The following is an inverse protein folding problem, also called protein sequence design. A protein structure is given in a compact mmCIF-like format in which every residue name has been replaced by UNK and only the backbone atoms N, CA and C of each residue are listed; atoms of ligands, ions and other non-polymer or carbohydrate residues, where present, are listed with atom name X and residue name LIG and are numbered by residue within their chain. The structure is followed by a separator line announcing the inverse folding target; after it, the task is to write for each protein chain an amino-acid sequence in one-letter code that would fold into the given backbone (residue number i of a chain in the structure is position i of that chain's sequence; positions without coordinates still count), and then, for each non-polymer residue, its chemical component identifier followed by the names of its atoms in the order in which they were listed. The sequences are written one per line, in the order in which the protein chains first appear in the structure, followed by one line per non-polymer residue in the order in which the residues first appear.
data_IF_423787077855
#
_entry.id   IF_423787077855
#
_cell.length_a   1.000
_cell.length_b   1.000
_cell.length_c   1.000
_cell.angle_alpha   90.00
_cell.angle_beta   90.00
_cell.angle_gamma   90.00
#
_symmetry.space_group_name_H-M   'P 1'
#
loop_
_entity.id
_entity.type
_entity.pdbx_description
1 polymer ?
#
# COMPACT_ATOMS: atom_id res chain seq x y z
N UNK A 1 11.67 -35.92 -31.41
CA UNK A 1 12.25 -34.68 -29.97
C UNK A 1 10.77 -33.87 -30.71
N UNK A 2 10.52 -34.40 -29.90
CA UNK A 2 9.01 -33.19 -28.53
C UNK A 2 9.24 -32.50 -27.90
N UNK A 3 9.44 -31.19 -28.00
CA UNK A 3 9.89 -30.35 -27.01
C UNK A 3 8.22 -30.16 -26.18
N UNK A 4 8.85 -30.31 -24.87
CA UNK A 4 7.56 -31.03 -23.76
C UNK A 4 7.00 -28.88 -23.50
N UNK A 5 5.17 -29.10 -23.42
CA UNK A 5 5.04 -27.81 -23.20
C UNK A 5 5.38 -26.91 -22.33
N UNK A 6 5.91 -26.09 -22.45
CA UNK A 6 5.47 -24.33 -21.12
C UNK A 6 7.24 -24.12 -20.32
N UNK A 7 7.82 -24.21 -20.63
CA UNK A 7 8.94 -23.57 -19.99
C UNK A 7 8.44 -22.11 -20.10
N UNK A 8 8.52 -21.62 -19.26
CA UNK A 8 7.91 -20.26 -18.55
C UNK A 8 9.57 -19.45 -18.75
N UNK A 9 9.68 -18.26 -19.57
CA UNK A 9 10.58 -17.33 -19.69
C UNK A 9 11.44 -17.36 -18.52
N UNK A 10 12.49 -17.63 -18.30
CA UNK A 10 13.83 -17.55 -16.48
C UNK A 10 13.33 -16.20 -16.60
N UNK A 11 12.17 -16.03 -15.22
CA UNK A 11 12.70 -14.78 -15.05
C UNK A 11 13.83 -14.14 -13.82
N UNK A 12 14.68 -13.55 -14.58
CA UNK A 12 16.10 -13.02 -13.46
C UNK A 12 15.29 -12.01 -12.50
N UNK A 13 16.27 -12.27 -11.43
CA UNK A 13 16.48 -11.47 -10.44
C UNK A 13 17.73 -10.55 -10.81
N UNK A 14 17.34 -9.56 -11.84
CA UNK A 14 18.94 -8.83 -12.10
C UNK A 14 18.47 -7.29 -11.37
N UNK A 15 19.71 -6.94 -10.86
CA UNK A 15 19.90 -5.55 -10.14
C UNK A 15 18.83 -5.74 -8.90
N UNK A 16 18.60 -4.31 -8.05
CA UNK A 16 18.24 -4.08 -6.93
C UNK A 16 16.89 -4.57 -6.37
N UNK A 17 16.73 -4.76 -5.45
CA UNK A 17 15.40 -5.74 -5.20
C UNK A 17 14.35 -4.95 -5.08
N UNK A 18 14.22 -3.55 -4.92
CA UNK A 18 13.56 -2.39 -5.13
C UNK A 18 14.14 -1.75 -6.52
N UNK A 19 12.89 -1.33 -7.25
CA UNK A 19 13.26 0.00 -8.07
C UNK A 19 12.24 1.22 -8.01
N UNK A 20 12.92 1.68 -8.18
CA UNK A 20 12.11 3.41 -8.05
C UNK A 20 12.72 4.19 -9.33
N UNK A 21 11.30 4.51 -10.20
CA UNK A 21 11.35 5.90 -11.02
C UNK A 21 10.50 6.95 -10.14
N UNK A 22 10.84 7.90 -10.95
CA UNK A 22 9.76 9.45 -10.43
C UNK A 22 9.45 9.96 -12.13
N UNK A 23 7.92 10.03 -11.84
CA UNK A 23 7.27 10.59 -13.03
C UNK A 23 6.18 11.53 -12.77
N UNK A 24 5.87 12.96 -13.44
CA UNK A 24 4.98 13.04 -13.09
C UNK A 24 4.76 13.78 -11.55
N UNK A 25 5.94 14.24 -10.97
CA UNK A 25 5.68 14.04 -9.50
C UNK A 25 4.90 12.65 -8.54
N UNK A 26 5.08 11.60 -9.24
CA UNK A 26 4.94 10.52 -8.97
C UNK A 26 5.72 9.46 -8.97
N UNK A 27 6.31 9.10 -7.63
CA UNK A 27 7.36 7.83 -7.30
C UNK A 27 6.85 6.31 -7.47
N UNK A 28 7.06 5.66 -8.50
CA UNK A 28 6.52 4.21 -8.73
C UNK A 28 8.00 3.67 -7.69
N UNK A 29 7.44 2.61 -6.53
CA UNK A 29 8.08 1.71 -5.66
C UNK A 29 7.98 0.30 -6.62
N UNK A 30 8.81 -0.31 -6.87
CA UNK A 30 8.60 -1.37 -7.46
C UNK A 30 9.48 -2.67 -7.11
N UNK A 31 9.12 -3.78 -6.04
CA UNK A 31 9.25 -4.82 -5.67
C UNK A 31 9.96 -6.14 -6.74
N UNK A 32 11.32 -5.89 -6.87
CA UNK A 32 11.86 -6.39 -7.63
C UNK A 32 12.72 -8.22 -7.74
N UNK A 33 11.90 -8.99 -7.17
CA UNK A 33 12.30 -9.84 -7.10
C UNK A 33 11.81 -11.27 -7.75
N UNK A 34 11.20 -11.22 -8.73
CA UNK A 34 10.03 -12.14 -9.09
C UNK A 34 10.48 -13.52 -9.48
N UNK A 35 11.58 -14.21 -9.72
CA UNK A 35 11.63 -15.86 -9.17
C UNK A 35 11.09 -16.06 -7.61
N UNK A 36 11.37 -14.82 -6.37
CA UNK A 36 11.64 -15.25 -5.34
C UNK A 36 9.35 -14.74 -5.27
N UNK A 37 8.91 -14.31 -6.36
CA UNK A 37 7.52 -12.91 -6.00
C UNK A 37 7.44 -12.76 -5.03
N UNK A 38 8.88 -11.66 -5.31
CA UNK A 38 8.67 -10.58 -3.94
C UNK A 38 8.88 -10.91 -2.89
N UNK A 39 9.34 -12.09 -2.40
CA UNK A 39 9.43 -12.43 -1.15
C UNK A 39 10.07 -11.36 -0.23
N UNK A 40 9.86 -11.14 0.90
CA UNK A 40 10.21 -10.11 2.11
C UNK A 40 11.71 -10.79 2.21
N UNK A 41 12.81 -10.16 1.91
CA UNK A 41 14.23 -10.44 2.37
C UNK A 41 14.31 -9.39 3.19
N UNK A 42 15.72 -9.26 4.03
CA UNK A 42 16.37 -7.89 4.62
C UNK A 42 16.41 -7.12 3.35
N UNK A 43 16.56 -7.29 2.08
CA UNK A 43 17.03 -6.15 1.18
C UNK A 43 15.88 -6.05 0.38
N UNK A 44 14.91 -6.59 0.67
CA UNK A 44 13.54 -6.07 -0.15
C UNK A 44 13.13 -4.70 1.14
N UNK A 45 13.13 -5.57 2.65
CA UNK A 45 12.58 -5.04 3.50
C UNK A 45 13.46 -3.01 3.97
N UNK A 46 14.79 -3.32 3.88
CA UNK A 46 15.20 -1.92 3.76
C UNK A 46 15.11 -1.05 2.61
N UNK A 47 15.18 -1.78 1.28
CA UNK A 47 14.82 -1.19 0.12
C UNK A 47 13.88 -0.59 0.19
N UNK A 48 12.55 -0.99 0.69
CA UNK A 48 11.38 -0.47 0.28
C UNK A 48 11.00 0.61 1.48
N UNK A 49 11.77 0.51 2.52
CA UNK A 49 11.47 1.56 3.60
C UNK A 49 12.68 2.57 3.36
N UNK A 50 13.69 2.34 2.75
CA UNK A 50 14.27 3.45 2.08
C UNK A 50 13.93 4.25 0.76
N UNK A 51 13.43 3.53 -0.04
CA UNK A 51 13.02 4.02 -1.04
C UNK A 51 11.38 4.72 -0.72
N UNK A 52 10.49 4.46 0.04
CA UNK A 52 9.49 5.17 0.83
C UNK A 52 9.62 5.97 1.60
N UNK A 53 10.45 6.34 2.18
CA UNK A 53 11.48 7.49 2.54
C UNK A 53 11.67 8.52 2.16
N UNK A 54 12.76 8.44 1.29
CA UNK A 54 13.60 9.34 0.24
C UNK A 54 11.99 10.04 -0.70
N UNK A 55 11.13 9.41 -1.29
CA UNK A 55 10.26 9.80 -1.69
C UNK A 55 9.22 10.93 -0.86
N UNK A 56 9.09 10.23 0.74
CA UNK A 56 8.54 10.84 1.42
C UNK A 56 9.03 12.74 1.57
N UNK A 57 10.43 12.45 1.83
CA UNK A 57 11.28 13.70 1.68
C UNK A 57 11.21 14.79 0.89
N UNK A 58 10.81 13.90 -0.32
CA UNK A 58 11.54 14.61 -1.92
C UNK A 58 10.30 15.86 -2.27
N UNK A 59 10.25 17.12 -1.88
CA UNK A 59 9.52 17.71 -2.47
C UNK A 59 8.97 17.91 -3.90
N UNK A 60 9.71 17.01 -4.40
CA UNK A 60 9.01 16.85 -6.39
C UNK A 60 7.95 15.75 -6.25
N UNK A 61 7.87 15.11 -5.04
CA UNK A 61 6.94 13.76 -5.17
C UNK A 61 5.81 14.15 -4.68
N UNK A 62 4.54 14.05 -4.95
CA UNK A 62 3.64 14.30 -4.64
C UNK A 62 2.24 13.12 -4.20
N UNK A 63 2.93 11.71 -4.78
CA UNK A 63 2.09 10.50 -4.86
C UNK A 63 3.32 9.27 -4.66
N UNK A 64 3.08 8.16 -4.09
CA UNK A 64 4.28 7.20 -4.41
C UNK A 64 2.89 5.78 -4.85
N UNK A 65 3.53 4.61 -5.50
CA UNK A 65 2.16 4.13 -6.14
C UNK A 65 3.48 2.48 -5.67
N UNK A 66 2.79 1.77 -4.98
CA UNK A 66 3.87 0.80 -4.57
C UNK A 66 3.45 -0.38 -5.52
N UNK A 67 3.86 -1.52 -6.29
CA UNK A 67 3.18 -2.07 -7.00
C UNK A 67 4.69 -3.80 -6.85
N UNK A 68 4.59 -4.88 -7.48
CA UNK A 68 5.79 -5.79 -7.49
C UNK A 68 5.87 -6.11 -9.26
N UNK A 69 6.85 -6.54 -9.37
CA UNK A 69 7.41 -7.14 -10.78
C UNK A 69 6.64 -8.40 -10.83
N UNK A 70 6.04 -8.75 -11.60
CA UNK A 70 5.17 -9.43 -12.34
C UNK A 70 6.04 -11.41 -12.20
N UNK A 71 5.31 -12.06 -11.32
CA UNK A 71 3.99 -12.24 -11.65
C UNK A 71 3.21 -12.05 -10.08
N UNK A 72 3.39 -11.53 -9.26
CA UNK A 72 3.58 -11.47 -7.73
C UNK A 72 3.24 -9.44 -7.32
N UNK A 73 2.75 -9.58 -6.26
CA UNK A 73 2.69 -8.25 -5.89
C UNK A 73 3.45 -8.39 -4.60
N UNK A 74 3.32 -9.64 -3.65
CA UNK A 74 4.55 -9.73 -2.64
C UNK A 74 4.28 -11.57 -2.25
N UNK A 75 4.99 -12.55 -1.97
CA UNK A 75 4.60 -13.87 -1.21
C UNK A 75 4.75 -13.62 0.65
N UNK A 76 4.92 -12.74 0.81
CA UNK A 76 5.45 -12.51 2.58
C UNK A 76 6.47 -13.37 2.91
N UNK A 77 7.14 -13.11 4.07
CA UNK A 77 8.44 -13.31 4.34
C UNK A 77 9.23 -14.18 3.50
N UNK A 78 10.35 -13.80 3.17
CA UNK A 78 11.33 -15.27 2.86
C UNK A 78 11.95 -16.11 3.60
N UNK A 79 11.07 -17.34 3.70
CA UNK A 79 11.12 -18.43 4.29
C UNK A 79 12.67 -18.70 3.89
N UNK A 80 13.26 -19.03 3.00
CA UNK A 80 14.67 -19.36 3.11
C UNK A 80 15.86 -18.82 3.92
N UNK A 81 15.46 -17.48 3.72
CA UNK A 81 16.24 -16.85 4.44
C UNK A 81 16.29 -16.66 6.32
N UNK A 82 14.64 -17.03 6.19
CA UNK A 82 14.61 -17.38 7.75
C UNK A 82 14.84 -19.08 8.35
N UNK A 83 15.13 -20.01 7.42
CA UNK A 83 15.62 -21.27 8.06
C UNK A 83 16.95 -21.53 8.16
N UNK A 84 18.23 -20.51 7.84
CA UNK A 84 19.17 -20.18 8.63
C UNK A 84 18.84 -19.67 10.12
N UNK A 85 19.81 -20.82 10.84
CA UNK A 85 19.73 -20.96 12.46
C UNK A 85 19.50 -19.63 13.64
N UNK A 86 18.88 -18.47 12.59
CA UNK A 86 18.66 -17.33 13.56
C UNK A 86 16.78 -17.28 13.07
N UNK A 87 16.74 -17.11 14.10
CA UNK A 87 14.75 -16.58 14.26
C UNK A 87 14.94 -15.12 13.42
N UNK A 88 13.97 -14.85 12.51
CA UNK A 88 14.10 -13.39 11.72
C UNK A 88 14.06 -12.20 12.84
N UNK A 89 15.58 -11.77 13.08
CA UNK A 89 15.18 -10.84 13.86
C UNK A 89 14.61 -9.58 13.22
N UNK A 90 13.08 -9.46 14.14
CA UNK A 90 12.63 -8.73 14.21
C UNK A 90 13.64 -7.38 14.36
N UNK A 91 13.62 -6.35 14.00
CA UNK A 91 14.63 -5.58 13.64
C UNK A 91 14.41 -4.72 15.25
N UNK A 92 16.01 -4.54 15.62
CA UNK A 92 15.54 -3.69 16.90
C UNK A 92 15.23 -2.58 17.07
N UNK A 93 14.07 -2.19 18.12
CA UNK A 93 13.10 -1.09 18.00
C UNK A 93 14.73 0.15 17.80
N UNK A 94 14.87 0.60 17.18
CA UNK A 94 15.46 2.15 16.84
C UNK A 94 14.32 2.74 15.76
N UNK A 95 13.20 3.38 16.49
CA UNK A 95 12.48 4.50 16.14
C UNK A 95 13.19 5.49 15.12
N UNK A 96 12.93 4.78 13.70
CA UNK A 96 13.69 6.37 12.72
C UNK A 96 14.68 5.20 11.47
N UNK A 97 15.14 3.84 11.86
CA UNK A 97 16.23 3.89 11.00
C UNK A 97 16.03 2.25 9.51
N UNK A 98 14.19 2.43 9.76
CA UNK A 98 14.21 0.63 9.13
C UNK A 98 12.89 0.27 9.25
N UNK A 99 12.85 -0.91 8.79
CA UNK A 99 11.36 -1.76 9.16
C UNK A 99 11.55 -1.80 10.28
N UNK A 100 10.63 -1.59 11.10
CA UNK A 100 10.59 -2.00 12.85
C UNK A 100 9.14 -1.67 13.41
N UNK A 101 9.45 -1.97 14.59
CA UNK A 101 8.13 -1.56 15.70
C UNK A 101 7.71 -0.68 15.83
N UNK A 102 6.65 0.53 15.87
CA UNK A 102 6.47 1.68 16.14
C UNK A 102 6.33 2.08 17.70
N UNK A 103 5.81 3.03 18.17
CA UNK A 103 5.74 3.14 19.31
C UNK A 103 4.39 2.76 19.86
N UNK A 104 3.92 2.15 19.32
CA UNK A 104 2.39 1.20 19.61
C UNK A 104 2.31 -0.21 19.52
N UNK A 105 4.01 -0.78 18.48
CA UNK A 105 4.19 -1.99 18.97
C UNK A 105 3.49 -2.62 17.38
N UNK A 106 3.39 -1.86 16.69
CA UNK A 106 2.89 -2.15 15.23
C UNK A 106 4.29 -2.38 14.67
N UNK A 107 4.54 -3.39 14.02
CA UNK A 107 5.58 -3.56 12.38
C UNK A 107 4.81 -2.98 11.62
N UNK A 108 6.34 -2.18 11.18
CA UNK A 108 6.10 -1.15 10.21
C UNK A 108 7.10 -1.58 9.02
N UNK A 109 6.45 -2.28 7.90
CA UNK A 109 6.74 -2.32 6.39
C UNK A 109 7.78 -0.65 5.82
N UNK A 110 6.25 0.01 6.10
CA UNK A 110 6.29 1.13 5.34
C UNK A 110 6.35 1.92 6.18
N UNK A 111 7.32 3.50 5.95
CA UNK A 111 7.62 4.63 6.90
C UNK A 111 6.15 5.46 7.04
N UNK A 112 5.79 5.88 7.98
CA UNK A 112 4.82 6.68 8.08
C UNK A 112 5.01 8.15 7.36
N UNK A 113 4.81 8.22 6.09
CA UNK A 113 5.01 9.62 5.31
C UNK A 113 3.78 10.48 5.47
N UNK A 114 4.26 11.77 4.85
CA UNK A 114 2.88 12.93 4.67
C UNK A 114 2.09 12.49 3.58
N UNK A 115 2.35 11.64 2.62
CA UNK A 115 2.28 11.15 1.48
C UNK A 115 1.32 10.23 1.18
N UNK A 116 0.46 10.07 0.47
CA UNK A 116 -0.44 9.02 -0.05
C UNK A 116 0.48 7.70 -0.34
N UNK A 117 0.55 6.64 -0.14
CA UNK A 117 1.09 5.41 -0.62
C UNK A 117 -0.08 4.79 -1.35
N UNK A 118 -0.21 4.58 -2.86
CA UNK A 118 -1.14 3.62 -3.46
C UNK A 118 -0.61 2.40 -3.53
N UNK A 119 -1.58 1.34 -3.22
CA UNK A 119 -0.83 0.03 -3.43
C UNK A 119 -1.60 -0.59 -4.59
N UNK A 120 -0.53 -1.24 -5.81
CA UNK A 120 -1.28 -1.51 -6.96
C UNK A 120 -0.81 -3.00 -6.85
N UNK A 121 -1.58 -3.88 -7.02
CA UNK A 121 -1.35 -4.78 -6.54
C UNK A 121 -1.38 -5.87 -7.64
N UNK A 122 -0.60 -6.52 -8.35
CA UNK A 122 -0.33 -6.89 -9.88
C UNK A 122 -0.41 -8.30 -9.52
N UNK A 123 -0.62 -9.33 -8.82
CA UNK A 123 -1.01 -10.61 -8.59
C UNK A 123 -0.69 -10.81 -7.03
N UNK A 124 -0.64 -12.14 -6.24
CA UNK A 124 -0.53 -12.59 -5.02
C UNK A 124 0.08 -11.50 -4.31
N UNK A 125 -0.81 -11.52 -3.11
CA UNK A 125 -0.54 -10.69 -1.72
C UNK A 125 -0.76 -11.14 -0.67
N UNK A 126 0.51 -11.85 0.19
CA UNK A 126 0.15 -13.18 1.05
C UNK A 126 0.58 -12.90 2.18
N UNK A 127 0.42 -13.08 3.37
CA UNK A 127 0.99 -13.19 5.10
C UNK A 127 1.66 -11.58 4.99
N UNK A 128 2.63 -11.59 5.31
CA UNK A 128 3.25 -10.21 5.11
C UNK A 128 3.53 -9.36 3.68
N UNK A 129 3.14 -9.84 2.71
CA UNK A 129 2.82 -9.13 1.59
C UNK A 129 1.40 -8.70 1.22
N UNK A 130 0.86 -9.37 1.88
CA UNK A 130 -0.79 -8.43 2.56
C UNK A 130 -0.69 -7.30 3.69
N UNK A 131 0.22 -7.70 4.46
CA UNK A 131 0.47 -6.79 5.73
C UNK A 131 1.57 -5.22 4.85
N UNK A 132 1.84 -5.45 3.86
CA UNK A 132 2.54 -4.40 3.31
C UNK A 132 1.75 -3.49 2.32
N UNK A 133 0.51 -4.32 1.78
CA UNK A 133 -0.60 -3.31 1.03
C UNK A 133 -1.31 -2.86 1.89
N UNK A 134 -1.87 -3.64 3.56
CA UNK A 134 -2.31 -3.27 3.94
C UNK A 134 -1.83 -2.11 4.78
N UNK A 135 -0.91 -1.56 4.52
CA UNK A 135 0.04 -0.62 5.13
C UNK A 135 -0.05 0.46 4.42
N UNK A 136 -0.24 0.69 3.21
CA UNK A 136 -0.76 1.45 1.75
C UNK A 136 -2.05 2.08 2.23
N UNK A 137 -2.38 3.45 1.77
CA UNK A 137 -3.15 4.66 1.99
C UNK A 137 -4.56 4.00 1.42
N UNK A 138 -4.85 3.45 0.44
CA UNK A 138 -5.58 2.02 -0.33
C UNK A 138 -4.96 1.64 -1.29
N UNK A 139 -6.03 0.14 -1.83
CA UNK A 139 -5.39 -0.38 -3.32
C UNK A 139 -6.03 -0.10 -4.49
N UNK A 140 -5.79 -0.33 -5.37
CA UNK A 140 -5.96 -0.92 -6.39
C UNK A 140 -5.65 -2.18 -7.31
N UNK A 141 -6.32 -3.06 -7.61
CA UNK A 141 -6.02 -4.67 -7.92
C UNK A 141 -6.23 -4.78 -9.11
N UNK A 142 -5.08 -5.45 -9.78
CA UNK A 142 -5.43 -6.27 -10.79
C UNK A 142 -6.43 -7.30 -11.04
N UNK A 143 -7.24 -7.71 -11.90
CA UNK A 143 -7.83 -8.70 -11.89
C UNK A 143 -7.37 -10.23 -11.32
N UNK A 144 -5.93 -10.24 -11.51
CA UNK A 144 -5.14 -11.21 -11.33
C UNK A 144 -4.93 -11.48 -9.57
N UNK A 145 -4.55 -10.33 -9.19
CA UNK A 145 -4.85 -10.38 -7.83
C UNK A 145 -5.53 -11.57 -6.60
N UNK A 146 -4.64 -11.83 -6.10
CA UNK A 146 -5.26 -13.16 -5.04
C UNK A 146 -4.57 -12.37 -3.63
N UNK A 147 -5.72 -12.64 -2.38
CA UNK A 147 -5.27 -11.91 -1.26
C UNK A 147 -5.63 -13.10 0.06
N UNK A 148 -4.52 -13.16 0.55
CA UNK A 148 -4.76 -14.53 1.51
C UNK A 148 -4.10 -13.93 2.87
N UNK A 149 -4.24 -14.34 4.03
CA UNK A 149 -3.37 -14.58 5.68
C UNK A 149 -3.16 -16.48 5.97
N UNK A 150 -1.69 -16.51 5.74
CA UNK A 150 -1.72 -18.17 5.56
C UNK A 150 -0.76 -17.87 7.36
N UNK A 151 -1.09 -16.93 8.19
CA UNK A 151 -0.37 -17.29 9.43
C UNK A 151 -0.61 -18.51 10.36
N UNK A 152 -1.88 -18.74 9.99
CA UNK A 152 -2.43 -19.72 11.06
C UNK A 152 -2.15 -21.32 10.55
N UNK A 153 -1.71 -21.02 9.09
CA UNK A 153 -1.14 -22.39 8.27
C UNK A 153 0.08 -22.32 8.64
N UNK A 154 0.96 -21.29 8.81
CA UNK A 154 2.22 -21.47 9.34
C UNK A 154 2.37 -22.06 10.57
N UNK A 155 1.52 -21.58 11.62
CA UNK A 155 1.77 -21.28 13.30
C UNK A 155 2.42 -20.44 13.64
N UNK A 156 2.37 -19.13 12.49
CA UNK A 156 2.96 -18.15 13.37
C UNK A 156 2.07 -16.91 13.78
N UNK A 157 1.96 -15.79 14.08
CA UNK A 157 1.46 -14.79 14.85
C UNK A 157 1.80 -13.36 13.85
N UNK A 158 1.24 -12.96 12.95
CA UNK A 158 1.13 -11.54 12.71
C UNK A 158 1.44 -10.60 13.33
N UNK A 159 2.37 -9.56 13.08
CA UNK A 159 2.82 -8.19 13.92
C UNK A 159 2.82 -6.97 12.69
N UNK A 160 2.44 -7.57 11.56
CA UNK A 160 2.20 -6.11 10.48
C UNK A 160 1.07 -5.86 9.97
N UNK A 161 -0.07 -5.42 10.97
CA UNK A 161 -0.76 -5.34 11.16
C UNK A 161 -2.30 -5.62 10.42
N UNK A 162 -2.19 -6.82 10.22
CA UNK A 162 -3.41 -7.79 9.56
C UNK A 162 -4.32 -7.75 10.49
N UNK A 163 -4.82 -8.01 11.76
CA UNK A 163 -5.95 -8.02 12.45
C UNK A 163 -6.29 -6.88 12.81
N UNK A 164 -5.59 -5.87 12.76
CA UNK A 164 -6.27 -4.63 12.73
C UNK A 164 -6.79 -3.88 11.56
N UNK A 165 -5.98 -4.01 10.74
CA UNK A 165 -5.91 -2.92 9.17
C UNK A 165 -7.29 -3.99 8.52
N UNK A 166 -6.83 -5.33 8.65
CA UNK A 166 -7.86 -5.98 7.71
C UNK A 166 -9.60 -6.15 8.41
N UNK A 167 -9.23 -6.08 9.61
CA UNK A 167 -10.88 -5.95 10.29
C UNK A 167 -11.45 -4.48 9.89
N UNK A 168 -10.68 -3.41 10.11
CA UNK A 168 -11.23 -2.39 9.58
C UNK A 168 -11.53 -2.24 7.82
N UNK A 169 -10.42 -2.85 7.38
CA UNK A 169 -11.25 -2.74 5.74
C UNK A 169 -12.17 -3.81 5.26
N UNK A 170 -12.56 -5.05 6.32
CA UNK A 170 -13.87 -5.76 5.53
C UNK A 170 -14.80 -5.90 6.34
N UNK A 171 -14.44 -5.39 7.83
CA UNK A 171 -15.19 -5.72 9.20
C UNK A 171 -14.54 -6.85 9.74
N UNK A 172 -15.12 -7.29 10.61
CA UNK A 172 -14.29 -8.06 11.91
C UNK A 172 -13.99 -9.61 11.39
N UNK A 173 -15.83 -10.07 11.15
CA UNK A 173 -15.75 -11.69 10.65
C UNK A 173 -15.34 -11.94 9.55
N UNK A 174 -15.43 -11.22 8.63
CA UNK A 174 -14.63 -11.85 7.14
C UNK A 174 -13.18 -11.66 7.53
N UNK A 175 -12.38 -11.06 8.08
CA UNK A 175 -11.35 -10.69 8.96
C UNK A 175 -10.70 -12.06 9.36
N UNK A 176 -11.62 -12.45 9.88
CA UNK A 176 -11.06 -13.84 11.14
C UNK A 176 -11.69 -14.86 9.93
N UNK A 177 -12.38 -14.85 9.29
CA UNK A 177 -12.52 -15.98 8.48
C UNK A 177 -11.63 -16.29 7.69
N UNK A 178 -10.85 -15.48 7.08
CA UNK A 178 -9.68 -15.06 6.26
C UNK A 178 -8.26 -15.74 6.94
N UNK A 179 -8.37 -15.26 8.16
CA UNK A 179 -6.92 -15.69 8.97
C UNK A 179 -7.44 -17.04 9.62
N UNK A 180 -8.08 -17.25 9.75
CA UNK A 180 -8.20 -19.05 10.13
C UNK A 180 -8.24 -19.82 9.30
N UNK A 181 -8.74 -19.52 8.38
CA UNK A 181 -8.99 -20.45 6.99
C UNK A 181 -7.79 -20.49 5.91
N UNK A 182 -7.04 -19.08 6.30
CA UNK A 182 -6.15 -19.42 5.18
C UNK A 182 -6.17 -19.50 3.59
N UNK A 183 -7.65 -19.19 3.49
CA UNK A 183 -8.21 -19.47 2.01
C UNK A 183 -7.96 -18.09 0.99
N UNK A 184 -7.96 -17.83 0.08
CA UNK A 184 -7.42 -17.12 -1.09
C UNK A 184 -8.93 -16.37 -1.18
N UNK A 185 -8.71 -14.95 -1.07
CA UNK A 185 -10.07 -14.08 -1.89
C UNK A 185 -9.19 -14.13 -3.01
N UNK A 186 -10.12 -13.47 -4.04
CA UNK A 186 -10.40 -13.05 -5.35
C UNK A 186 -10.17 -11.09 -5.46
N UNK A 187 -9.56 -10.96 -6.44
CA UNK A 187 -9.75 -9.41 -6.71
C UNK A 187 -11.52 -8.55 -6.61
N UNK A 188 -12.08 -9.24 -6.77
CA UNK A 188 -14.14 -9.37 -6.86
C UNK A 188 -14.06 -9.07 -6.10
N UNK A 189 -14.03 -10.36 -5.33
CA UNK A 189 -14.07 -10.74 -3.25
C UNK A 189 -13.15 -9.40 -2.73
N UNK A 190 -12.27 -8.86 -2.55
CA UNK A 190 -11.68 -7.91 -1.81
C UNK A 190 -12.30 -6.84 -2.19
N UNK A 191 -12.78 -6.54 -3.45
CA UNK A 191 -13.55 -5.25 -4.04
C UNK A 191 -14.77 -5.41 -3.17
N UNK A 192 -15.57 -6.21 -3.33
CA UNK A 192 -17.09 -6.44 -2.23
C UNK A 192 -16.90 -6.20 -1.05
N UNK A 193 -15.60 -6.82 -0.36
CA UNK A 193 -15.37 -6.74 0.93
C UNK A 193 -14.91 -5.13 1.39
N UNK A 194 -14.36 -4.59 1.02
CA UNK A 194 -13.75 -3.29 0.73
C UNK A 194 -12.01 -3.30 1.31
N UNK A 195 -11.77 -4.73 0.68
CA UNK A 195 -10.53 -4.63 0.97
C UNK A 195 -9.47 -3.60 -0.14
N UNK A 196 -10.05 -3.67 -0.86
CA UNK A 196 -9.35 -2.68 -2.15
C UNK A 196 -10.68 -1.77 -2.42
N UNK A 197 -9.92 -1.00 -2.83
CA UNK A 197 -10.77 0.31 -3.86
C UNK A 197 -11.19 0.31 -5.37
N UNK A 198 -10.25 -0.35 -6.16
CA UNK A 198 -10.87 -0.77 -7.39
C UNK A 198 -9.99 -2.36 -7.57
N UNK A 199 -11.00 -2.47 -9.90
CA UNK A 199 -10.50 -3.60 -9.71
C UNK A 199 -10.39 -3.49 -11.04
N UNK A 200 -9.12 -3.92 -11.90
CA UNK A 200 -9.02 -3.31 -13.22
C UNK A 200 -8.17 -4.44 -13.79
N UNK A 201 -8.35 -4.80 -15.42
CA UNK A 201 -7.35 -5.35 -16.04
C UNK A 201 -6.21 -5.39 -16.05
N UNK A 202 -5.26 -6.22 -16.05
CA UNK A 202 -3.71 -6.14 -15.32
C UNK A 202 -3.35 -5.27 -16.06
N UNK A 203 -2.96 -5.15 -17.46
CA UNK A 203 -2.40 -4.42 -18.30
C UNK A 203 -2.92 -2.72 -18.25
N UNK A 204 -4.40 -2.53 -17.26
CA UNK A 204 -4.63 -1.57 -16.86
C UNK A 204 -4.06 -1.04 -15.60
N UNK A 205 -3.44 -1.68 -14.74
CA UNK A 205 -3.31 -1.52 -13.06
C UNK A 205 -2.70 -0.32 -13.15
N UNK A 206 -1.26 -0.43 -13.44
CA UNK A 206 -0.71 0.77 -13.34
C UNK A 206 -0.99 2.40 -14.17
N UNK A 207 -1.18 2.19 -15.35
CA UNK A 207 -2.26 3.12 -16.22
C UNK A 207 -3.63 3.84 -15.09
N UNK A 208 -4.16 2.84 -14.73
CA UNK A 208 -5.16 3.47 -13.79
C UNK A 208 -4.72 3.92 -12.37
N UNK A 209 -3.64 3.21 -11.70
CA UNK A 209 -3.18 3.42 -10.70
C UNK A 209 -2.54 5.20 -10.42
N UNK A 210 -1.56 5.17 -12.06
CA UNK A 210 -1.26 6.50 -11.97
C UNK A 210 -2.10 7.68 -12.28
N UNK A 211 -3.16 7.59 -13.23
CA UNK A 211 -3.91 8.41 -13.24
C UNK A 211 -5.14 9.27 -11.87
N UNK A 212 -5.39 8.08 -11.01
CA UNK A 212 -5.73 8.55 -9.50
C UNK A 212 -4.43 9.19 -8.78
N UNK A 213 -2.97 8.77 -8.66
CA UNK A 213 -2.14 9.75 -8.43
C UNK A 213 -1.71 10.78 -8.90
N UNK A 214 -2.10 11.19 -9.96
CA UNK A 214 -2.00 12.40 -10.84
C UNK A 214 -3.59 13.27 -10.44
N UNK A 215 -4.46 12.72 -10.07
CA UNK A 215 -5.42 12.96 -9.77
C UNK A 215 -5.12 14.12 -8.06
N UNK A 216 -4.31 13.44 -7.38
CA UNK A 216 -4.09 13.88 -6.11
C UNK A 216 -2.78 15.01 -6.18
N UNK A 217 -1.96 14.79 -7.26
CA UNK A 217 -0.54 15.38 -7.39
C UNK A 217 -0.92 16.73 -7.88
N UNK A 218 -2.31 16.94 -8.65
CA UNK A 218 -2.89 17.86 -9.25
C UNK A 218 -3.86 18.62 -7.72
N UNK A 219 -3.53 18.11 -6.59
CA UNK A 219 -4.21 19.15 -5.70
C UNK A 219 -3.47 19.96 -4.91
N UNK A 220 -4.03 20.28 -3.90
CA UNK A 220 -3.08 21.56 -2.68
C UNK A 220 -2.40 20.23 -1.91
N UNK A 221 -1.14 20.20 -1.75
CA UNK A 221 -0.11 19.19 -1.24
C UNK A 221 -0.66 19.77 0.19
N UNK A 222 -0.31 20.78 0.89
CA UNK A 222 -0.42 20.85 2.12
C UNK A 222 -2.06 20.33 2.73
N UNK A 223 -3.10 20.81 1.73
CA UNK A 223 -4.32 19.88 2.17
C UNK A 223 -4.22 18.07 2.08
N UNK A 224 -3.45 17.68 1.24
CA UNK A 224 -3.49 16.15 1.29
C UNK A 224 -2.52 16.20 2.39
N UNK A 225 -1.94 16.43 2.77
CA UNK A 225 -0.66 16.18 3.09
C UNK A 225 -1.44 16.12 5.02
N UNK A 226 -2.59 17.25 5.23
CA UNK A 226 -3.61 17.55 6.16
C UNK A 226 -4.62 16.38 6.21
N UNK A 227 -5.56 16.39 5.12
CA UNK A 227 -6.27 15.31 5.51
C UNK A 227 -5.70 14.10 5.91
N UNK A 228 -4.43 13.39 5.62
CA UNK A 228 -4.37 11.96 5.67
C UNK A 228 -4.00 11.65 6.73
N UNK A 229 -3.52 12.99 7.72
CA UNK A 229 -3.20 13.40 9.16
C UNK A 229 -4.49 13.15 10.13
N UNK A 230 -5.15 13.63 9.23
CA UNK A 230 -6.51 13.56 10.12
C UNK A 230 -7.27 12.25 10.13
N UNK A 231 -7.71 11.42 9.11
CA UNK A 231 -7.99 10.37 8.85
C UNK A 231 -7.31 9.76 9.70
N UNK A 232 -5.82 9.78 10.00
CA UNK A 232 -5.08 8.69 10.41
C UNK A 232 -5.30 8.79 11.92
N UNK A 233 -5.38 10.28 12.78
CA UNK A 233 -5.93 10.47 14.11
C UNK A 233 -7.74 10.43 14.31
N UNK A 234 -8.15 10.50 13.66
CA UNK A 234 -10.07 10.15 13.69
C UNK A 234 -9.68 8.56 13.54
N UNK A 235 -9.19 7.96 12.90
CA UNK A 235 -9.43 6.28 13.08
C UNK A 235 -8.73 6.12 14.32
N UNK A 236 -7.72 6.16 15.23
CA UNK A 236 -7.41 6.37 16.41
C UNK A 236 -7.67 7.17 17.35
N UNK A 237 -9.16 7.76 17.56
CA UNK A 237 -10.24 7.95 18.39
C UNK A 237 -10.94 6.51 19.37
N UNK A 238 -10.80 6.48 20.47
CA UNK A 238 -11.71 5.59 21.05
C UNK A 238 -13.41 5.85 21.16
N UNK A 239 -13.76 6.95 20.47
CA UNK A 239 -15.34 7.49 20.25
C UNK A 239 -15.46 7.96 19.35
N UNK A 240 -17.11 8.26 18.98
CA UNK A 240 -17.32 9.36 17.57
C UNK A 240 -16.86 10.69 18.45
N UNK A 241 -17.28 10.92 19.69
CA UNK A 241 -17.58 12.15 20.09
C UNK A 241 -15.75 12.84 19.71
N UNK A 242 -15.29 12.22 20.61
CA UNK A 242 -13.52 12.46 20.20
C UNK A 242 -13.41 12.38 18.67
N UNK A 243 -13.45 11.46 17.91
CA UNK A 243 -13.20 11.68 16.49
C UNK A 243 -13.68 13.11 16.34
N UNK A 244 -14.72 13.28 16.57
CA UNK A 244 -15.06 15.12 16.21
C UNK A 244 -14.68 15.94 16.79
N UNK A 245 -14.20 16.34 17.82
CA UNK A 245 -13.41 16.74 18.46
C UNK A 245 -12.15 17.50 17.54
N UNK A 246 -11.49 15.98 17.48
CA UNK A 246 -10.10 15.68 16.57
C UNK A 246 -10.61 16.67 15.54
N UNK A 247 -11.57 15.93 14.25
CA UNK A 247 -12.15 16.91 13.41
C UNK A 247 -12.07 18.28 13.65
N UNK A 248 -12.82 18.67 14.52
CA UNK A 248 -12.72 20.20 14.50
C UNK A 248 -11.66 21.33 14.80
N UNK A 249 -10.75 20.23 15.86
CA UNK A 249 -9.73 21.09 16.23
C UNK A 249 -8.72 21.57 14.72
N UNK A 250 -8.80 20.28 14.09
CA UNK A 250 -7.59 20.13 12.85
C UNK A 250 -8.80 21.21 11.96
N UNK A 251 -9.55 21.10 11.75
CA UNK A 251 -10.49 22.04 10.70
C UNK A 251 -9.78 23.80 11.31
N UNK A 252 -10.11 23.94 12.61
CA UNK A 252 -10.31 25.19 12.89
C UNK A 252 -8.65 25.79 13.41
N UNK A 253 -7.46 24.90 13.45
CA UNK A 253 -6.38 25.22 12.75
C UNK A 253 -5.61 25.58 11.69
N UNK A 254 -6.85 25.01 10.72
CA UNK A 254 -6.17 24.83 8.93
C UNK A 254 -6.36 26.39 8.55
N UNK A 255 -5.29 26.99 7.93
CA UNK A 255 -5.53 28.30 7.39
C UNK A 255 -4.88 28.72 5.96
N UNK A 256 -6.02 28.19 5.28
CA UNK A 256 -5.68 28.34 3.88
C UNK A 256 -5.21 29.77 3.25
N UNK A 257 -4.42 29.83 2.32
CA UNK A 257 -4.39 30.97 1.40
C UNK A 257 -5.53 31.72 0.54
N UNK A 258 -6.61 32.39 0.79
CA UNK A 258 -7.94 32.56 0.16
C UNK A 258 -7.91 32.94 -1.00
N UNK A 259 -6.71 33.61 -1.37
CA UNK A 259 -6.01 33.56 -3.09
C UNK A 259 -6.09 32.70 -3.39
N UNK A 260 -5.44 32.08 -3.16
CA UNK A 260 -4.73 30.11 -3.66
C UNK A 260 -6.42 29.38 -3.93
N UNK A 261 -7.09 29.34 -2.97
CA UNK A 261 -8.28 28.67 -3.12
C UNK A 261 -9.27 29.62 -4.10
N UNK A 262 -9.01 31.12 -3.97
CA UNK A 262 -9.92 31.41 -5.29
C UNK A 262 -9.24 31.23 -7.10
N UNK A 263 -8.32 30.81 -6.91
CA UNK A 263 -7.43 30.46 -8.25
C UNK A 263 -7.66 29.32 -8.80
N UNK A 264 -7.90 28.38 -7.72
CA UNK A 264 -8.19 26.76 -7.69
C UNK A 264 -9.53 26.57 -8.21
N UNK A 265 -10.63 27.68 -7.94
CA UNK A 265 -12.20 27.32 -7.97
C UNK A 265 -12.56 26.69 -9.19
N UNK A 266 -11.68 27.62 -10.49
CA UNK A 266 -12.14 27.30 -12.14
C UNK A 266 -11.56 25.96 -12.43
N UNK A 267 -10.47 25.21 -12.05
CA UNK A 267 -9.94 24.10 -12.52
C UNK A 267 -10.41 23.42 -11.44
N UNK A 268 -11.03 23.31 -10.09
CA UNK A 268 -12.09 22.01 -9.52
C UNK A 268 -13.66 22.11 -10.33
N UNK A 269 -14.21 22.78 -10.81
CA UNK A 269 -15.59 23.38 -11.06
C UNK A 269 -15.09 22.66 -12.96
N UNK A 270 -14.09 23.07 -13.57
CA UNK A 270 -13.97 21.93 -14.85
C UNK A 270 -13.76 20.59 -14.82
N UNK A 271 -12.88 19.94 -13.40
CA UNK A 271 -12.69 18.61 -13.24
C UNK A 271 -13.77 17.81 -13.03
N UNK A 272 -14.95 18.44 -12.28
CA UNK A 272 -16.27 18.28 -11.49
C UNK A 272 -17.03 18.13 -13.04
N UNK A 273 -16.98 19.02 -13.40
CA UNK A 273 -18.00 18.41 -14.99
C UNK A 273 -17.22 17.54 -15.71
N UNK A 274 -16.25 17.52 -16.31
CA UNK A 274 -15.43 16.72 -17.11
C UNK A 274 -15.86 15.06 -16.27
N UNK A 275 -16.16 14.61 -15.19
CA UNK A 275 -16.05 13.64 -14.67
C UNK A 275 -17.78 13.46 -14.24
N UNK A 276 -18.18 14.55 -14.42
CA UNK A 276 -19.72 14.16 -14.66
C UNK A 276 -20.45 13.61 -15.95
N UNK A 277 -19.51 14.41 -16.68
CA UNK A 277 -20.16 13.95 -18.56
C UNK A 277 -19.24 12.37 -18.71
N UNK A 278 -18.19 11.69 -18.08
CA UNK A 278 -17.94 10.51 -18.84
C UNK A 278 -18.58 9.44 -17.92
N UNK A 279 -19.77 10.23 -17.08
CA UNK A 279 -20.81 9.18 -16.19
C UNK A 279 -21.40 8.45 -16.66
N UNK A 280 -22.26 8.99 -18.06
CA UNK A 280 -23.68 9.18 -19.22
C UNK A 280 -23.35 8.43 -20.10
#
# INVERSE_FOLDING_TARGET
MTRGPGERPELADAGPAVLVAVEDRIATVTLNRPRARNALSRAVMHGLWDAVAAAGDDPGVAAVILTGADPAFCAGIDLKEVAGDAPPAVPPRDPGLGPGRDTNGLFRFLPVIGKPVIGAVNGVAVTGGLEVALQCTFLVASQRARFADTHARLGVMPGGGITVLMAQSMGLRRAIELSLTGNFLTADEALRLGLVNHVVPHEELLPFTRRLAGDIAGNDQDAVRRLLQHYRQVASAATLDEAHLIEGYLAETWRPGMTQVAGRRAAVTARGRAQASDAD
#
